data_IF_137787892083
#
_entry.id   IF_137787892083
#
_cell.length_a   1.000
_cell.length_b   1.000
_cell.length_c   1.000
_cell.angle_alpha   90.00
_cell.angle_beta   90.00
_cell.angle_gamma   90.00
#
_symmetry.space_group_name_H-M   'P 1'
#
loop_
_entity.id
_entity.type
_entity.pdbx_description
1 polymer ?
#
# COMPACT_ATOMS: atom_id res chain seq x y z
N UNK A 1 -21.24 9.56 -13.29
CA UNK A 1 -22.01 10.08 -11.58
C UNK A 1 -22.12 8.47 -11.09
N UNK A 2 -21.08 8.82 -9.97
CA UNK A 2 -21.70 6.92 -9.19
C UNK A 2 -22.56 7.37 -8.23
N UNK A 3 -23.64 6.75 -8.08
CA UNK A 3 -24.36 7.15 -6.94
C UNK A 3 -24.13 6.22 -5.49
N UNK A 4 -23.21 5.61 -5.46
CA UNK A 4 -22.71 5.62 -4.02
C UNK A 4 -21.48 6.62 -3.15
N UNK A 5 -21.05 7.98 -4.07
CA UNK A 5 -20.65 8.69 -3.80
C UNK A 5 -21.74 10.19 -4.17
N UNK A 6 -21.38 10.99 -2.87
CA UNK A 6 -22.14 11.94 -2.54
C UNK A 6 -21.84 12.99 -3.97
N UNK A 7 -22.44 13.82 -4.61
CA UNK A 7 -22.61 15.04 -4.89
C UNK A 7 -22.61 16.32 -4.10
N UNK A 8 -21.49 17.20 -4.01
CA UNK A 8 -21.60 18.25 -3.00
C UNK A 8 -21.72 19.46 -3.56
N UNK A 9 -22.35 20.39 -3.30
CA UNK A 9 -22.65 21.66 -3.06
C UNK A 9 -21.61 22.60 -3.35
N UNK A 10 -21.35 23.84 -3.76
CA UNK A 10 -20.35 24.92 -3.49
C UNK A 10 -20.10 25.01 -2.28
N UNK A 11 -18.85 25.16 -1.88
CA UNK A 11 -18.40 25.74 -0.07
C UNK A 11 -18.29 24.29 0.42
N UNK A 12 -18.74 23.29 0.17
CA UNK A 12 -18.22 22.11 0.74
C UNK A 12 -16.68 21.73 0.47
N UNK A 13 -15.93 21.36 1.54
CA UNK A 13 -14.30 20.97 1.52
C UNK A 13 -14.51 19.64 0.97
N UNK A 14 -13.76 19.19 0.18
CA UNK A 14 -13.44 17.45 -0.33
C UNK A 14 -12.30 17.07 0.11
N UNK A 15 -11.53 15.80 0.34
CA UNK A 15 -10.52 15.16 0.01
C UNK A 15 -10.43 13.76 -0.52
N UNK A 16 -9.45 13.07 -0.07
CA UNK A 16 -9.02 11.74 -0.48
C UNK A 16 -10.05 11.20 0.81
N UNK A 17 -10.63 10.16 0.25
CA UNK A 17 -11.47 8.76 1.77
C UNK A 17 -11.07 7.64 1.46
N UNK A 18 -10.23 7.37 0.75
CA UNK A 18 -9.50 6.09 0.08
C UNK A 18 -10.39 5.12 -0.28
N UNK A 19 -11.91 5.94 -1.07
CA UNK A 19 -12.49 5.07 -1.56
C UNK A 19 -13.66 4.33 -0.76
N UNK A 20 -14.02 5.45 0.55
CA UNK A 20 -15.33 4.58 1.47
C UNK A 20 -15.93 3.97 0.95
N UNK A 21 -16.57 4.21 -0.30
CA UNK A 21 -17.70 3.97 -0.92
C UNK A 21 -17.47 2.06 -1.39
N UNK A 22 -16.24 1.86 -1.82
CA UNK A 22 -15.96 0.91 -2.08
C UNK A 22 -15.49 -0.31 -0.64
N UNK A 23 -14.87 0.47 0.41
CA UNK A 23 -14.58 -0.40 1.49
C UNK A 23 -15.66 -0.49 1.95
N UNK A 24 -16.98 -0.28 2.36
CA UNK A 24 -17.87 0.10 2.82
C UNK A 24 -18.84 -0.90 2.01
N UNK A 25 -18.70 -0.95 0.60
CA UNK A 25 -19.38 -2.05 -0.27
C UNK A 25 -18.64 -3.33 -0.24
N UNK A 26 -17.69 -3.61 0.01
CA UNK A 26 -16.91 -4.90 0.33
C UNK A 26 -16.88 -5.60 1.64
N UNK A 27 -17.45 -4.36 2.99
CA UNK A 27 -17.28 -4.93 4.41
C UNK A 27 -18.78 -5.32 4.31
N UNK A 28 -19.60 -5.03 4.00
CA UNK A 28 -21.43 -4.90 3.43
C UNK A 28 -21.43 -6.76 2.83
N UNK A 29 -20.60 -6.79 1.96
CA UNK A 29 -20.90 -7.89 1.29
C UNK A 29 -20.13 -9.34 2.09
N UNK A 30 -18.90 -9.24 2.97
CA UNK A 30 -17.91 -9.88 3.03
C UNK A 30 -19.01 -10.22 4.98
N UNK A 31 -19.86 -9.20 5.64
CA UNK A 31 -20.74 -9.87 6.08
C UNK A 31 -22.20 -10.36 6.31
N UNK A 32 -22.82 -9.84 4.88
CA UNK A 32 -23.65 -10.71 4.11
C UNK A 32 -23.27 -12.28 4.01
N UNK A 33 -22.09 -12.28 3.41
CA UNK A 33 -21.23 -13.76 2.95
C UNK A 33 -21.23 -14.61 4.59
N UNK A 34 -20.85 -14.23 5.35
CA UNK A 34 -20.13 -14.29 6.54
C UNK A 34 -18.60 -14.57 6.22
N UNK A 35 -17.98 -13.86 5.10
CA UNK A 35 -16.76 -14.46 4.86
C UNK A 35 -15.74 -13.22 5.46
N UNK A 36 -14.44 -13.35 5.58
CA UNK A 36 -13.92 -12.41 6.07
C UNK A 36 -12.84 -11.28 4.63
N UNK A 37 -12.56 -10.75 5.20
CA UNK A 37 -12.15 -9.05 4.03
C UNK A 37 -10.45 -9.95 3.72
N UNK A 38 -10.19 -10.47 3.00
CA UNK A 38 -8.80 -10.90 2.23
C UNK A 38 -8.18 -9.63 1.48
N UNK A 39 -6.62 -9.73 1.18
CA UNK A 39 -6.12 -9.05 0.40
C UNK A 39 -6.68 -8.45 -1.42
N UNK A 40 -6.62 -7.41 -1.27
CA UNK A 40 -7.32 -7.35 -2.71
C UNK A 40 -8.78 -7.19 -2.98
N UNK A 41 -9.58 -7.69 -1.90
CA UNK A 41 -11.58 -7.73 -2.01
C UNK A 41 -11.28 -6.25 -2.71
N UNK A 42 -10.50 -5.02 -1.82
CA UNK A 42 -10.82 -3.71 -2.10
C UNK A 42 -10.14 -3.22 -2.78
N UNK A 43 -10.07 -3.04 -4.04
CA UNK A 43 -9.31 -2.21 -4.60
C UNK A 43 -9.68 -0.78 -5.08
N UNK A 44 -8.76 0.70 -4.81
CA UNK A 44 -9.39 2.05 -5.02
C UNK A 44 -9.57 2.66 -5.96
N UNK A 45 -10.01 3.21 -6.69
CA UNK A 45 -9.81 3.39 -7.94
C UNK A 45 -8.71 4.01 -8.37
N UNK A 46 -8.04 4.55 -7.55
CA UNK A 46 -6.27 4.93 -8.10
C UNK A 46 -5.37 4.22 -8.22
N UNK A 47 -5.75 2.78 -7.15
CA UNK A 47 -5.31 1.81 -7.81
C UNK A 47 -5.37 0.75 -8.74
N UNK A 48 -6.40 0.57 -9.20
CA UNK A 48 -6.79 0.10 -10.74
C UNK A 48 -6.29 1.30 -11.84
N UNK A 49 -6.50 2.46 -11.74
CA UNK A 49 -6.51 3.07 -12.75
C UNK A 49 -5.17 3.47 -13.08
N UNK A 50 -4.25 2.67 -11.88
CA UNK A 50 -2.65 2.92 -12.41
C UNK A 50 -2.02 2.02 -13.32
N UNK A 51 -1.47 2.16 -14.33
CA UNK A 51 -1.00 1.10 -15.23
C UNK A 51 0.27 0.36 -14.82
N UNK A 52 0.68 1.36 -14.17
CA UNK A 52 2.70 0.95 -13.05
C UNK A 52 2.06 0.24 -12.13
N UNK A 53 0.78 -0.18 -11.28
CA UNK A 53 0.48 -0.68 -10.42
C UNK A 53 1.65 0.15 -9.27
N UNK A 54 1.33 1.03 -9.14
CA UNK A 54 2.28 1.84 -8.49
C UNK A 54 1.97 2.34 -6.94
N UNK A 55 0.65 2.07 -6.64
CA UNK A 55 -0.36 2.22 -5.56
C UNK A 55 -0.96 0.95 -5.16
N UNK A 56 -0.10 0.48 -4.05
CA UNK A 56 -1.11 -0.76 -3.33
C UNK A 56 -2.04 -0.33 -1.97
N UNK A 57 -2.88 -1.01 -1.97
CA UNK A 57 -3.73 -0.66 -0.63
C UNK A 57 -4.44 -1.74 -0.82
N UNK A 58 -4.39 -2.01 0.98
CA UNK A 58 -5.18 -2.81 1.73
C UNK A 58 -4.85 -2.91 3.16
N UNK A 59 -5.36 -3.87 3.68
CA UNK A 59 -5.41 -3.93 5.44
C UNK A 59 -4.05 -4.12 5.91
N UNK A 60 -3.28 -3.53 6.93
CA UNK A 60 -1.99 -3.65 7.46
C UNK A 60 -1.86 -4.48 8.34
N UNK A 61 -2.56 -5.10 9.16
CA UNK A 61 -3.12 -6.01 10.38
C UNK A 61 -3.45 -6.95 9.79
N UNK A 62 -4.04 -7.10 8.49
CA UNK A 62 -4.48 -8.45 7.80
C UNK A 62 -3.31 -9.97 7.65
N UNK A 63 -3.86 -10.05 8.89
CA UNK A 63 -3.21 -12.12 9.49
C UNK A 63 -3.80 -13.42 8.93
N UNK A 64 -3.69 -13.43 7.24
CA UNK A 64 -4.46 -14.47 6.73
C UNK A 64 -3.45 -15.47 6.45
N UNK A 65 -3.33 -16.96 6.23
CA UNK A 65 -2.66 -17.84 6.08
C UNK A 65 -1.41 -17.33 4.86
N UNK A 66 -2.30 -17.13 4.04
CA UNK A 66 -1.84 -16.58 2.84
C UNK A 66 -0.60 -15.54 2.90
N UNK A 67 -0.31 -15.27 3.98
CA UNK A 67 0.90 -13.77 4.20
C UNK A 67 0.18 -12.90 4.90
N UNK A 68 1.00 -11.63 4.97
CA UNK A 68 0.51 -10.64 5.42
C UNK A 68 0.16 -9.81 3.72
N UNK A 69 -0.31 -8.48 3.73
CA UNK A 69 -1.20 -7.64 3.18
C UNK A 69 0.41 -6.96 1.87
N UNK A 70 -0.04 -6.80 0.41
CA UNK A 70 0.90 -6.37 -0.05
C UNK A 70 1.47 -4.81 0.31
N UNK A 71 0.80 -3.97 1.28
CA UNK A 71 0.97 -2.71 1.39
C UNK A 71 2.02 -2.93 2.92
N UNK A 72 1.49 -4.25 3.75
CA UNK A 72 2.61 -4.60 4.48
C UNK A 72 4.22 -4.42 4.46
N UNK A 73 4.29 -5.36 3.71
CA UNK A 73 5.41 -6.26 2.93
C UNK A 73 6.25 -4.60 2.02
N UNK A 74 4.98 -3.78 1.95
CA UNK A 74 6.37 -2.20 0.95
C UNK A 74 6.49 -1.95 2.40
N UNK A 75 5.81 -1.53 3.40
CA UNK A 75 5.99 -0.37 4.26
C UNK A 75 6.89 -1.02 5.15
N UNK A 76 7.89 -2.32 4.72
CA UNK A 76 8.69 -2.79 5.75
C UNK A 76 9.90 -2.56 4.98
N UNK A 77 9.75 -2.01 3.27
CA UNK A 77 11.35 -1.67 2.71
C UNK A 77 11.87 -0.72 2.91
N UNK A 78 12.90 -1.25 2.96
CA UNK A 78 14.25 0.23 3.43
C UNK A 78 14.37 1.81 2.72
N UNK A 79 13.28 1.61 1.65
CA UNK A 79 13.11 2.55 0.56
C UNK A 79 11.76 3.36 1.09
N UNK A 80 10.91 2.96 2.12
CA UNK A 80 9.57 3.38 2.67
C UNK A 80 10.10 4.66 3.44
N UNK A 81 8.90 5.67 3.36
CA UNK A 81 9.19 6.94 4.45
C UNK A 81 8.10 7.42 4.13
N UNK A 82 7.94 8.33 5.60
CA UNK A 82 6.94 9.16 5.69
C UNK A 82 6.48 10.46 5.08
N UNK A 83 5.86 10.99 4.62
CA UNK A 83 5.97 13.12 4.03
C UNK A 83 5.91 13.27 5.66
N UNK A 84 6.84 14.28 5.71
CA UNK A 84 6.93 15.00 6.69
C UNK A 84 7.04 14.44 8.36
N UNK A 85 7.48 13.30 8.61
CA UNK A 85 8.10 12.76 9.80
C UNK A 85 8.13 13.44 10.80
N UNK A 86 8.99 14.64 10.46
CA UNK A 86 9.57 15.49 11.37
C UNK A 86 8.58 15.95 12.59
N UNK A 87 6.79 16.19 12.00
CA UNK A 87 5.72 16.73 12.39
C UNK A 87 5.31 15.97 13.17
N UNK A 88 5.57 14.66 13.30
CA UNK A 88 4.60 13.29 14.10
C UNK A 88 3.51 13.05 13.78
N UNK A 89 3.06 13.38 12.55
CA UNK A 89 1.31 13.42 12.08
C UNK A 89 0.50 12.18 11.59
N UNK A 90 1.77 11.07 11.94
CA UNK A 90 1.56 10.01 11.32
C UNK A 90 0.44 9.74 10.15
N UNK A 91 0.62 10.11 9.35
CA UNK A 91 0.18 9.62 8.33
C UNK A 91 -0.06 8.37 7.81
N UNK A 92 -1.52 7.72 6.99
CA UNK A 92 -1.95 6.23 6.52
C UNK A 92 -1.01 5.77 5.07
N UNK A 93 -0.12 7.25 4.61
CA UNK A 93 0.39 6.51 2.99
C UNK A 93 1.36 6.57 3.49
N UNK A 94 2.25 5.57 3.33
CA UNK A 94 3.94 5.32 3.09
C UNK A 94 4.00 5.78 1.53
N UNK A 95 5.58 6.33 1.45
CA UNK A 95 6.05 6.58 -0.24
C UNK A 95 7.18 5.48 -0.19
N UNK A 96 7.57 5.40 -1.39
CA UNK A 96 8.59 4.29 -1.94
C UNK A 96 9.61 5.55 -2.29
N UNK A 97 10.80 5.45 -2.01
CA UNK A 97 11.76 6.31 -3.02
C UNK A 97 12.04 5.69 -4.17
N UNK A 98 12.33 7.19 -4.70
CA UNK A 98 12.53 6.97 -6.58
C UNK A 98 14.09 6.48 -6.61
N UNK A 99 14.23 5.29 -6.88
CA UNK A 99 15.23 5.07 -7.40
C UNK A 99 15.89 5.04 -8.25
N UNK A 100 16.82 6.17 -9.51
CA UNK A 100 17.18 6.07 -10.17
C UNK A 100 18.65 5.72 -10.78
N UNK A 101 18.68 4.42 -11.95
CA UNK A 101 20.02 3.85 -12.28
C UNK A 101 20.63 4.86 -12.90
N UNK A 102 21.71 5.45 -12.42
CA UNK A 102 22.37 6.47 -13.41
C UNK A 102 23.48 5.64 -14.66
N UNK A 103 23.23 5.44 -15.79
CA UNK A 103 24.14 4.85 -16.17
C UNK A 103 25.14 4.62 -16.69
N UNK A 104 26.25 5.12 -15.66
CA UNK A 104 27.44 5.27 -15.46
C UNK A 104 27.90 5.17 -14.54
N UNK A 105 27.82 4.07 -13.46
CA UNK A 105 28.44 3.44 -12.65
C UNK A 105 27.69 1.87 -12.97
N UNK A 106 28.26 0.60 -13.01
CA UNK A 106 28.40 -0.50 -12.63
C UNK A 106 28.39 -0.78 -11.60
N UNK A 107 27.28 -1.58 -11.27
CA UNK A 107 27.03 -1.59 -9.69
C UNK A 107 27.99 -2.31 -8.85
N UNK A 108 29.41 -2.56 -8.36
CA UNK A 108 29.85 -3.23 -7.87
C UNK A 108 29.15 -4.64 -7.55
N UNK A 109 29.78 -5.94 -7.82
CA UNK A 109 28.87 -7.10 -7.89
C UNK A 109 28.21 -7.49 -6.24
N UNK A 110 28.08 -7.74 -6.04
CA UNK A 110 26.71 -8.31 -4.73
C UNK A 110 27.98 -8.71 -4.35
N UNK A 111 28.62 -8.54 -2.93
CA UNK A 111 29.54 -9.32 -2.09
C UNK A 111 28.70 -10.36 -1.55
N UNK A 112 29.27 -11.68 -2.00
CA UNK A 112 29.15 -12.90 -1.71
C UNK A 112 29.17 -13.05 -0.12
N UNK A 113 28.59 -13.26 0.75
CA UNK A 113 28.86 -13.56 2.09
C UNK A 113 29.43 -14.52 2.22
N UNK A 114 30.58 -14.42 3.01
CA UNK A 114 32.06 -15.38 3.00
C UNK A 114 30.44 -15.84 3.90
N UNK A 115 30.49 -17.43 3.85
CA UNK A 115 29.94 -18.83 4.37
C UNK A 115 30.97 -18.50 5.59
N UNK A 116 30.96 -18.14 6.66
CA UNK A 116 31.95 -18.73 7.83
C UNK A 116 31.70 -20.22 8.38
N UNK A 117 32.50 -20.92 8.05
CA UNK A 117 32.77 -22.20 8.02
C UNK A 117 33.43 -22.60 9.11
N UNK A 118 32.43 -22.39 10.49
CA UNK A 118 33.40 -23.10 11.58
C UNK A 118 34.27 -24.22 11.34
N UNK A 119 35.48 -24.28 12.14
CA UNK A 119 36.34 -25.13 12.01
C UNK A 119 35.65 -25.37 13.64
N UNK A 120 35.43 -26.67 13.43
CA UNK A 120 35.80 -27.76 14.67
C UNK A 120 36.13 -29.43 14.05
#
# INVERSE_FOLDING_TARGET
>A
FNPQVTVRQIGVMEKCTFCVQRIKGAEFEAARTGSEMSDGVVRTACQQACPASAISFGDVNLRAPAGPAEVAVKQQSARSFLVLEELRVRPNVTYLARLRNEAGEEAPAPKKQAEERGDE
#
